data_IF_358649941581
#
_entry.id   IF_358649941581
#
_cell.length_a   1.000
_cell.length_b   1.000
_cell.length_c   1.000
_cell.angle_alpha   90.00
_cell.angle_beta   90.00
_cell.angle_gamma   90.00
#
_symmetry.space_group_name_H-M   'P 1'
#
loop_
_entity.id
_entity.type
_entity.pdbx_description
1 polymer ?
#
# COMPACT_ATOMS: atom_id res chain seq x y z
N UNK A 1 8.63 30.29 -41.97
CA UNK A 1 7.43 30.26 -40.85
C UNK A 1 7.73 29.34 -40.26
N UNK A 2 8.87 28.73 -39.15
CA UNK A 2 9.29 27.59 -39.02
C UNK A 2 9.48 28.04 -37.54
N UNK A 3 9.18 29.20 -37.04
CA UNK A 3 10.08 29.14 -35.64
C UNK A 3 8.66 28.80 -34.62
N UNK A 4 7.12 28.41 -34.42
CA UNK A 4 6.39 28.03 -33.83
C UNK A 4 6.61 26.87 -33.14
N UNK A 5 6.81 25.64 -33.82
CA UNK A 5 6.52 24.07 -33.47
C UNK A 5 7.88 24.01 -32.12
N UNK A 6 8.85 24.49 -32.60
CA UNK A 6 10.50 24.07 -31.23
C UNK A 6 10.02 24.84 -30.29
N UNK A 7 9.67 25.74 -30.04
CA UNK A 7 8.42 26.34 -28.84
C UNK A 7 8.12 25.81 -28.06
N UNK A 8 7.39 25.17 -28.37
CA UNK A 8 6.64 24.29 -27.65
C UNK A 8 7.27 23.04 -27.15
N UNK A 9 7.79 22.31 -27.60
CA UNK A 9 8.15 21.07 -27.69
C UNK A 9 9.35 21.38 -26.07
N UNK A 10 9.90 22.65 -26.08
CA UNK A 10 10.70 22.81 -25.20
C UNK A 10 10.01 23.31 -23.60
N UNK A 11 8.98 23.75 -23.82
CA UNK A 11 7.65 23.73 -22.99
C UNK A 11 7.64 22.23 -22.01
N UNK A 12 7.23 21.48 -22.89
CA UNK A 12 6.60 20.05 -22.40
C UNK A 12 8.09 19.13 -21.41
N UNK A 13 9.27 19.71 -22.12
CA UNK A 13 10.10 18.78 -21.93
C UNK A 13 11.12 19.50 -20.58
N UNK A 14 11.10 20.85 -20.31
CA UNK A 14 11.45 21.06 -18.95
C UNK A 14 10.41 21.80 -17.85
N UNK A 15 9.39 21.62 -17.85
CA UNK A 15 8.03 21.10 -16.73
C UNK A 15 8.46 20.23 -16.19
N UNK A 16 9.20 19.99 -15.18
CA UNK A 16 9.13 19.21 -14.31
C UNK A 16 7.78 19.00 -13.14
N UNK A 17 6.70 17.83 -14.22
CA UNK A 17 5.59 17.96 -13.85
C UNK A 17 6.04 17.15 -12.78
N UNK A 18 5.84 17.21 -11.51
CA UNK A 18 6.28 17.18 -10.23
C UNK A 18 4.72 16.76 -9.86
N UNK A 19 3.82 15.07 -9.88
CA UNK A 19 2.91 14.61 -9.97
C UNK A 19 2.53 15.03 -8.83
N UNK A 20 2.18 15.75 -7.81
CA UNK A 20 1.26 16.08 -6.71
C UNK A 20 -0.02 15.42 -6.75
N UNK A 21 -0.42 14.43 -6.90
CA UNK A 21 -1.72 13.59 -6.98
C UNK A 21 -2.79 13.87 -5.87
N UNK A 22 -3.67 14.42 -5.80
CA UNK A 22 -4.86 14.63 -4.68
C UNK A 22 -5.38 13.10 -5.51
N UNK A 23 -5.49 12.51 -4.09
CA UNK A 23 -6.18 11.14 -3.83
C UNK A 23 -7.87 11.35 -4.65
N UNK A 24 -8.16 10.56 -5.69
CA UNK A 24 -9.38 10.54 -6.75
C UNK A 24 -9.85 9.22 -5.66
N UNK A 25 -11.51 9.34 -6.22
CA UNK A 25 -12.76 8.29 -5.08
C UNK A 25 -13.16 7.18 -6.31
N UNK A 26 -12.23 6.84 -7.66
CA UNK A 26 -12.75 5.95 -8.49
C UNK A 26 -11.23 5.58 -9.05
N UNK A 27 -10.82 4.60 -9.16
CA UNK A 27 -9.05 4.27 -9.39
C UNK A 27 -8.85 3.13 -10.73
N UNK A 28 -9.66 2.80 -11.03
CA UNK A 28 -9.55 2.28 -12.70
C UNK A 28 -8.71 2.24 -12.78
N UNK A 29 -7.84 3.11 -13.67
CA UNK A 29 -6.77 2.94 -15.05
C UNK A 29 -5.32 4.11 -15.03
N UNK A 30 -4.14 3.69 -14.01
CA UNK A 30 -2.90 4.02 -14.21
C UNK A 30 -2.14 4.48 -13.31
N UNK A 31 -2.59 3.71 -12.24
CA UNK A 31 -2.41 4.93 -11.13
C UNK A 31 -1.99 3.97 -9.79
N UNK A 32 -0.92 3.62 -9.92
CA UNK A 32 -0.28 2.70 -8.34
C UNK A 32 -0.28 4.31 -7.36
N UNK A 33 -1.12 4.70 -6.74
CA UNK A 33 -1.57 5.67 -6.00
C UNK A 33 -1.12 5.01 -4.66
N UNK A 34 -0.24 6.17 -3.91
CA UNK A 34 0.48 6.06 -2.57
C UNK A 34 -0.43 6.00 -1.50
N UNK A 35 -1.00 5.51 -0.83
CA UNK A 35 -2.06 5.50 0.22
C UNK A 35 -1.37 5.17 2.04
N UNK A 36 -1.66 5.70 2.74
CA UNK A 36 -1.24 5.74 3.58
C UNK A 36 -2.44 5.29 5.04
N UNK A 37 -1.61 4.11 5.29
CA UNK A 37 -3.06 4.22 6.50
C UNK A 37 -2.72 3.65 7.78
N UNK A 38 -3.31 4.29 8.71
CA UNK A 38 -3.35 4.46 10.09
C UNK A 38 -3.86 3.35 10.54
N UNK A 39 -3.13 2.22 11.62
CA UNK A 39 -3.49 0.80 11.82
C UNK A 39 -3.91 0.85 13.38
N UNK A 40 -4.77 0.19 13.66
CA UNK A 40 -5.47 0.46 15.20
C UNK A 40 -4.69 -0.79 15.74
N UNK A 41 -4.08 -0.15 17.01
CA UNK A 41 -2.94 -0.69 17.93
C UNK A 41 -3.58 -1.19 19.68
N UNK A 42 -2.63 -2.08 19.89
CA UNK A 42 -2.83 -2.53 21.02
C UNK A 42 -2.63 -0.95 21.80
N UNK A 43 -2.56 -0.82 23.68
CA UNK A 43 -2.00 0.41 24.30
C UNK A 43 -1.14 0.05 24.11
N UNK A 44 -0.01 -0.77 23.93
CA UNK A 44 1.66 -0.81 23.95
C UNK A 44 2.12 -1.07 22.59
N UNK A 45 1.60 -0.88 21.01
CA UNK A 45 1.63 -1.33 20.01
C UNK A 45 2.25 -2.36 19.88
N UNK A 46 2.23 -3.77 20.62
CA UNK A 46 2.47 -4.92 20.10
C UNK A 46 1.69 -5.63 18.99
N UNK A 47 0.93 -5.13 19.14
CA UNK A 47 0.11 -5.84 17.75
C UNK A 47 -0.81 -4.31 17.08
N UNK A 48 -0.73 -3.98 16.32
CA UNK A 48 -1.41 -3.39 14.96
C UNK A 48 -2.19 -3.90 13.73
N UNK A 49 -3.32 -3.66 13.52
CA UNK A 49 -4.45 -4.02 12.48
C UNK A 49 -4.98 -3.31 12.20
N UNK A 50 -4.87 -3.45 10.58
CA UNK A 50 -6.21 -2.73 9.52
C UNK A 50 -6.89 -3.38 8.87
N UNK A 51 -8.29 -2.98 8.16
CA UNK A 51 -9.22 -3.91 7.79
C UNK A 51 -9.81 -3.13 6.58
N UNK A 52 -9.69 -3.64 5.31
CA UNK A 52 -10.67 -2.67 4.27
C UNK A 52 -11.22 -3.61 4.08
N UNK A 53 -12.20 -3.24 2.75
CA UNK A 53 -13.27 -4.28 2.13
C UNK A 53 -12.81 -4.04 0.63
N UNK A 54 -12.32 -4.89 -0.37
CA UNK A 54 -12.45 -4.49 -1.59
C UNK A 54 -13.55 -5.54 -2.66
N UNK A 55 -13.90 -5.09 -3.35
CA UNK A 55 -15.21 -5.53 -4.46
C UNK A 55 -14.01 -5.53 -6.01
N UNK A 56 -14.01 -7.18 -6.01
CA UNK A 56 -13.24 -7.72 -7.56
C UNK A 56 -14.58 -8.83 -8.05
N UNK A 57 -14.22 -8.48 -9.45
CA UNK A 57 -14.87 -9.74 -9.87
C UNK A 57 -16.64 -9.96 -9.44
N UNK A 58 -16.95 -8.94 -9.29
CA UNK A 58 -18.90 -9.32 -8.73
C UNK A 58 -18.69 -9.74 -6.96
N UNK A 59 -17.26 -10.34 -6.20
CA UNK A 59 -16.89 -10.95 -4.88
C UNK A 59 -16.78 -9.89 -4.03
N UNK A 60 -16.77 -9.79 -2.88
CA UNK A 60 -16.43 -8.54 -1.92
C UNK A 60 -15.36 -9.54 -1.24
N UNK A 61 -14.28 -8.60 -0.87
CA UNK A 61 -12.89 -9.75 -0.24
C UNK A 61 -12.21 -8.28 1.10
N UNK A 62 -12.43 -9.50 2.18
CA UNK A 62 -11.76 -8.74 3.47
C UNK A 62 -10.43 -8.68 3.29
N UNK A 63 -9.68 -7.79 3.31
CA UNK A 63 -8.26 -7.77 3.21
C UNK A 63 -7.69 -7.26 4.93
N UNK A 64 -7.39 -7.74 5.77
CA UNK A 64 -6.11 -7.58 6.90
C UNK A 64 -4.93 -7.74 6.82
N UNK A 65 -4.28 -5.99 7.06
CA UNK A 65 -3.34 -6.36 7.23
C UNK A 65 -3.09 -6.03 8.96
N UNK A 66 -1.59 -7.34 8.74
CA UNK A 66 -1.37 -7.63 10.62
C UNK A 66 0.12 -7.34 10.92
N UNK A 67 0.40 -6.44 12.14
CA UNK A 67 2.10 -6.20 12.57
C UNK A 67 1.78 -6.86 14.34
N UNK A 68 2.74 -7.70 14.15
CA UNK A 68 3.36 -7.57 15.78
C UNK A 68 4.78 -7.31 15.53
N UNK A 69 4.85 -6.10 17.04
CA UNK A 69 6.56 -6.14 16.78
C UNK A 69 7.39 -7.25 17.77
N UNK A 70 7.25 -7.85 18.35
CA UNK A 70 8.41 -9.16 19.26
C UNK A 70 7.92 -10.40 19.33
N UNK A 71 8.61 -11.48 18.13
CA UNK A 71 8.99 -11.10 17.18
C UNK A 71 8.37 -10.14 15.65
N UNK A 72 9.30 -9.00 15.15
CA UNK A 72 8.29 -8.93 13.88
C UNK A 72 7.99 -9.33 13.15
N UNK A 73 6.31 -9.50 13.07
CA UNK A 73 5.81 -10.67 11.85
C UNK A 73 4.42 -9.56 11.01
N UNK A 74 4.87 -9.32 10.10
CA UNK A 74 4.06 -8.31 8.66
C UNK A 74 2.83 -9.82 7.94
N UNK A 75 1.95 -9.63 8.32
CA UNK A 75 0.53 -10.88 7.87
C UNK A 75 0.06 -9.95 6.98
N UNK A 76 -0.43 -10.82 5.77
CA UNK A 76 -1.49 -9.79 4.99
C UNK A 76 -2.54 -11.53 5.31
N UNK A 77 -4.10 -11.34 5.24
CA UNK A 77 -5.13 -12.12 5.10
C UNK A 77 -6.16 -11.59 4.21
N UNK A 78 -6.23 -12.83 3.28
CA UNK A 78 -7.63 -12.17 2.56
C UNK A 78 -8.66 -13.59 2.81
N UNK A 79 -9.63 -13.00 2.88
CA UNK A 79 -11.40 -13.66 3.34
C UNK A 79 -12.03 -13.16 2.51
N UNK A 80 -12.57 -14.49 1.57
CA UNK A 80 -14.19 -14.05 0.66
C UNK A 80 -14.99 -15.90 2.04
N UNK A 81 -16.23 -15.14 1.59
CA UNK A 81 -17.07 -16.34 1.96
C UNK A 81 -17.02 -18.05 1.78
N UNK A 82 -15.49 -17.70 0.53
CA UNK A 82 -15.02 -19.58 -0.28
C UNK A 82 -13.81 -19.78 0.02
N UNK A 83 -12.78 -18.56 0.26
CA UNK A 83 -11.50 -18.75 0.34
C UNK A 83 -10.99 -17.98 1.60
N UNK A 84 -10.29 -18.68 1.90
CA UNK A 84 -9.09 -17.92 3.25
C UNK A 84 -7.86 -18.61 2.93
N UNK A 85 -7.00 -16.84 2.57
CA UNK A 85 -5.54 -17.29 2.41
C UNK A 85 -4.57 -16.33 3.46
N UNK A 86 -3.49 -16.83 3.29
CA UNK A 86 -2.65 -15.66 4.72
C UNK A 86 -1.36 -15.86 4.42
N UNK A 87 -0.72 -14.65 4.22
CA UNK A 87 1.04 -14.56 3.92
C UNK A 87 1.32 -13.74 4.63
N UNK A 88 2.72 -14.47 5.20
CA UNK A 88 3.28 -13.93 6.63
C UNK A 88 4.48 -13.81 5.96
N UNK A 89 5.52 -12.93 6.72
CA UNK A 89 6.73 -12.75 6.67
C UNK A 89 7.49 -12.60 8.27
N UNK A 90 8.62 -13.03 9.13
CA UNK A 90 8.60 -13.04 10.49
C UNK A 90 10.54 -13.10 10.54
N UNK A 91 10.61 -11.65 11.40
CA UNK A 91 11.72 -11.29 11.43
C UNK A 91 12.44 -10.43 12.87
N UNK A 92 13.25 -11.06 13.02
CA UNK A 92 14.24 -10.80 14.32
C UNK A 92 15.09 -9.83 14.47
N UNK A 93 15.15 -8.97 13.04
CA UNK A 93 15.82 -7.68 13.25
C UNK A 93 14.68 -7.23 11.70
N UNK A 94 14.39 -5.89 12.40
CA UNK A 94 13.64 -4.57 11.52
C UNK A 94 14.36 -3.42 10.73
N UNK A 95 15.55 -3.22 11.29
CA UNK A 95 16.20 -2.56 10.79
C UNK A 95 17.07 -2.76 9.26
N UNK A 96 17.10 -4.04 9.30
CA UNK A 96 17.37 -5.17 7.87
C UNK A 96 16.85 -4.07 6.24
N UNK A 97 16.71 -3.76 5.40
CA UNK A 97 15.91 -3.66 4.59
C UNK A 97 15.61 -5.19 4.05
N UNK A 98 14.17 -5.51 3.79
CA UNK A 98 13.63 -6.33 3.31
C UNK A 98 12.75 -6.40 2.23
N UNK A 99 12.43 -6.85 1.20
CA UNK A 99 11.12 -6.80 0.07
C UNK A 99 10.97 -8.89 0.37
N UNK A 100 9.56 -8.80 0.11
CA UNK A 100 8.90 -10.24 -0.03
C UNK A 100 7.86 -10.23 -1.09
N UNK A 101 7.81 -10.77 -2.03
CA UNK A 101 6.86 -11.09 -3.25
C UNK A 101 6.22 -12.54 -3.47
N UNK A 102 5.12 -12.39 -3.41
CA UNK A 102 4.32 -13.68 -3.75
C UNK A 102 3.70 -13.63 -4.72
N UNK A 103 3.54 -13.86 -6.33
CA UNK A 103 2.84 -13.98 -7.22
C UNK A 103 1.37 -14.62 -7.38
N UNK A 104 0.42 -14.64 -7.75
CA UNK A 104 -0.76 -15.39 -7.96
C UNK A 104 -1.45 -15.06 -9.15
N UNK A 105 -1.12 -16.47 -9.54
CA UNK A 105 -2.29 -16.74 -11.14
C UNK A 105 -3.96 -16.84 -10.58
N UNK A 106 -4.46 -15.87 -10.65
CA UNK A 106 -5.78 -15.81 -10.60
C UNK A 106 -6.90 -15.60 -11.65
N UNK A 107 -7.60 -16.83 -11.93
CA UNK A 107 -8.40 -16.59 -13.12
C UNK A 107 -10.14 -17.27 -12.52
N UNK A 108 -10.72 -15.73 -12.50
CA UNK A 108 -12.02 -15.56 -12.08
C UNK A 108 -12.97 -16.40 -13.23
N UNK A 109 -14.01 -17.14 -12.98
CA UNK A 109 -15.11 -17.39 -14.42
C UNK A 109 -15.71 -16.97 -14.83
N UNK A 110 -14.89 -17.00 -16.06
CA UNK A 110 -15.70 -15.76 -17.02
C UNK A 110 -15.08 -14.62 -17.45
N UNK A 111 -13.71 -14.07 -16.94
CA UNK A 111 -12.52 -13.21 -17.05
C UNK A 111 -11.25 -13.88 -17.58
N UNK A 112 -10.61 -12.86 -18.34
CA UNK A 112 -9.27 -13.30 -19.01
C UNK A 112 -8.30 -13.32 -17.69
N UNK A 113 -7.91 -14.51 -18.25
CA UNK A 113 -6.25 -14.36 -16.85
C UNK A 113 -5.83 -12.97 -16.17
N UNK A 114 -5.81 -12.82 -15.22
CA UNK A 114 -4.75 -11.65 -14.54
C UNK A 114 -3.55 -12.26 -13.24
N UNK A 115 -2.65 -11.90 -13.37
CA UNK A 115 -1.68 -11.89 -12.14
C UNK A 115 -1.43 -11.07 -11.53
N UNK A 116 -1.73 -11.50 -10.25
CA UNK A 116 -1.75 -10.28 -8.88
C UNK A 116 -0.22 -10.67 -8.15
N UNK A 117 0.62 -9.68 -8.19
CA UNK A 117 1.50 -9.66 -7.32
C UNK A 117 1.80 -8.82 -6.24
N UNK A 118 1.76 -9.46 -4.98
CA UNK A 118 1.75 -8.76 -3.61
C UNK A 118 3.25 -8.60 -2.89
N UNK A 119 3.67 -7.72 -2.71
CA UNK A 119 4.81 -6.97 -2.11
C UNK A 119 5.01 -6.20 -1.04
N UNK A 120 5.39 -6.99 0.17
CA UNK A 120 5.79 -6.78 1.31
C UNK A 120 7.24 -6.13 1.51
N UNK A 121 6.99 -4.91 2.13
CA UNK A 121 8.74 -4.78 2.23
C UNK A 121 9.21 -3.33 3.60
N UNK A 122 10.52 -3.45 4.04
CA UNK A 122 9.94 -2.17 4.83
C UNK A 122 10.71 -0.84 4.37
N UNK A 123 10.64 -0.56 2.94
CA UNK A 123 11.64 0.26 2.41
C UNK A 123 11.02 2.05 1.89
N UNK A 124 11.07 2.90 2.89
CA UNK A 124 10.12 3.93 2.86
C UNK A 124 10.92 5.31 1.74
N UNK A 125 12.29 4.65 1.20
CA UNK A 125 12.44 5.47 0.85
C UNK A 125 11.80 6.26 -0.50
N UNK A 126 10.59 5.33 -1.39
CA UNK A 126 9.90 6.25 -1.98
C UNK A 126 9.18 6.54 -2.10
N UNK A 127 8.60 6.45 -0.40
CA UNK A 127 7.04 6.83 -0.07
C UNK A 127 7.60 7.84 1.45
N UNK A 128 7.59 9.27 1.25
CA UNK A 128 7.53 9.83 2.09
C UNK A 128 6.46 10.14 3.18
N UNK A 129 6.98 10.01 4.62
CA UNK A 129 6.08 9.96 5.50
C UNK A 129 4.99 10.80 5.82
N UNK A 130 3.58 10.34 5.40
CA UNK A 130 2.68 11.76 5.43
C UNK A 130 2.31 12.07 6.69
N UNK A 131 1.93 13.35 7.03
CA UNK A 131 1.54 14.18 8.01
C UNK A 131 0.53 13.10 9.00
N UNK A 132 0.90 12.50 10.10
CA UNK A 132 -0.25 11.93 10.81
C UNK A 132 -0.05 10.57 11.48
N UNK A 133 1.06 9.61 10.31
CA UNK A 133 1.81 8.78 10.20
C UNK A 133 2.53 8.71 12.02
N UNK A 134 2.30 7.96 12.72
CA UNK A 134 3.16 7.62 14.02
C UNK A 134 4.16 7.07 13.48
N UNK A 135 4.52 6.02 13.23
CA UNK A 135 5.78 5.40 12.71
C UNK A 135 5.19 4.64 11.22
N UNK A 136 5.64 4.35 10.30
CA UNK A 136 5.95 3.56 9.24
C UNK A 136 6.32 1.91 9.19
N UNK A 137 5.15 1.29 9.14
CA UNK A 137 5.56 -0.26 9.55
C UNK A 137 5.92 -0.98 8.53
N UNK A 138 5.09 -1.27 6.99
CA UNK A 138 5.42 -1.88 6.00
C UNK A 138 4.73 -0.75 4.87
N UNK A 139 5.69 -0.88 3.71
CA UNK A 139 4.92 -1.00 2.57
C UNK A 139 4.40 -2.32 1.72
N UNK A 140 3.15 -2.28 1.39
CA UNK A 140 2.49 -3.50 0.67
C UNK A 140 1.98 -3.20 -0.73
N UNK A 141 2.70 -3.46 -1.60
CA UNK A 141 2.09 -3.20 -2.88
C UNK A 141 1.59 -4.43 -3.36
N UNK A 142 -0.17 -4.14 -4.20
CA UNK A 142 -0.68 -4.92 -4.62
C UNK A 142 -0.37 -4.32 -6.28
N UNK A 143 0.05 -5.17 -6.98
CA UNK A 143 0.05 -5.17 -8.70
C UNK A 143 -0.56 -5.89 -9.23
N UNK A 144 -1.22 -5.52 -10.38
CA UNK A 144 -2.43 -6.55 -11.11
C UNK A 144 -1.98 -6.57 -12.62
N UNK A 145 -1.51 -7.38 -13.37
CA UNK A 145 -1.13 -7.70 -14.89
C UNK A 145 -1.94 -7.93 -15.32
N UNK A 146 -2.65 -7.18 -16.24
CA UNK A 146 -4.12 -7.74 -17.11
C UNK A 146 -3.62 -7.82 -18.45
N UNK A 147 -4.11 -8.76 -19.52
CA UNK A 147 -3.66 -9.09 -20.83
C UNK A 147 -3.46 -8.05 -21.73
N UNK A 148 -3.41 -6.60 -21.42
CA UNK A 148 -2.94 -5.32 -21.95
C UNK A 148 -1.86 -4.46 -21.66
N UNK A 149 -1.15 -5.69 -20.80
CA UNK A 149 0.31 -5.45 -20.34
C UNK A 149 0.33 -4.16 -19.72
N UNK A 150 -0.57 -3.80 -19.39
CA UNK A 150 -0.26 -2.49 -18.21
C UNK A 150 -0.39 -2.87 -17.00
N UNK A 151 0.31 -2.40 -15.79
CA UNK A 151 0.21 -2.62 -14.74
C UNK A 151 -0.83 -1.60 -14.06
N UNK A 152 -1.26 -1.62 -13.07
CA UNK A 152 -2.29 -1.56 -12.53
C UNK A 152 -2.07 -1.72 -11.53
N UNK A 153 -2.61 -1.30 -9.79
CA UNK A 153 -1.96 -1.32 -8.69
C UNK A 153 -2.23 -0.32 -7.54
N UNK A 154 -1.74 -0.30 -6.42
CA UNK A 154 -1.57 0.48 -4.75
C UNK A 154 -0.90 0.46 -4.10
N UNK A 155 -0.06 0.90 -3.69
CA UNK A 155 0.98 1.14 -2.55
C UNK A 155 0.05 1.46 -1.41
N UNK A 156 0.48 0.75 -0.48
CA UNK A 156 -0.07 1.05 0.90
C UNK A 156 0.99 1.14 2.03
N UNK A 157 1.42 1.99 2.08
CA UNK A 157 2.04 2.55 3.89
C UNK A 157 1.53 2.43 4.90
N UNK A 158 1.41 1.67 5.56
CA UNK A 158 0.98 0.85 6.84
C UNK A 158 1.42 1.70 8.03
N UNK A 159 1.10 2.27 8.77
CA UNK A 159 1.28 3.33 10.07
C UNK A 159 0.90 3.01 11.41
N UNK A 160 1.79 2.99 12.35
CA UNK A 160 0.90 2.82 13.93
C UNK A 160 0.83 4.32 14.06
N UNK A 161 -0.39 4.76 14.75
CA UNK A 161 -0.75 5.24 15.39
C UNK A 161 0.02 6.56 15.66
N UNK A 162 0.51 8.29 15.61
CA UNK A 162 0.80 9.12 16.84
C UNK A 162 0.95 8.67 18.09
N UNK A 163 1.26 8.51 18.98
CA UNK A 163 1.06 8.70 20.58
C UNK A 163 1.37 9.66 20.88
N UNK A 164 0.28 10.77 20.97
CA UNK A 164 -0.08 11.64 22.06
C UNK A 164 -0.34 11.52 22.91
N UNK A 165 1.21 12.20 23.50
CA UNK A 165 1.48 12.22 24.99
C UNK A 165 0.35 12.62 25.73
N UNK A 166 -0.04 11.74 26.69
CA UNK A 166 -0.58 12.04 27.74
C UNK A 166 -0.47 12.90 28.26
N UNK A 167 -1.16 13.90 28.66
CA UNK A 167 -0.72 15.56 29.42
C UNK A 167 -1.05 14.55 31.03
N UNK A 168 -0.02 14.13 31.43
CA UNK A 168 0.08 13.71 32.79
C UNK A 168 -0.51 14.83 33.69
N UNK A 169 -1.81 14.27 34.29
CA UNK A 169 -2.37 15.66 34.85
C UNK A 169 -1.53 16.32 35.72
N UNK A 170 -1.11 17.42 35.71
CA UNK A 170 -0.75 18.15 36.79
C UNK A 170 -1.44 18.37 38.31
N UNK A 171 -1.50 17.36 39.24
CA UNK A 171 -2.10 17.69 40.42
C UNK A 171 -2.38 19.26 40.46
N UNK A 172 -3.50 19.29 41.17
CA UNK A 172 -4.06 21.11 41.16
C UNK A 172 -3.38 21.02 42.75
#
# INVERSE_FOLDING_TARGET
MWGSAAAVLCLVLFCHVSALWKPSNDPAMSNLGLYYETMECDDENARCVHCFQEKAAGEVYMHTFEFTKDPAKYQINMFTGKVDRKLYVIRNNTEKVFRMCFEHNWTPTGHDDFKVDICMDNNFKGAPVAEGCGKPVAVVTFDYHHSDDKIHGQQIVYCTPTVTPQMTGQPA
#
